data_IF_607685058551
#
_entry.id   IF_607685058551
#
_cell.length_a   1.000
_cell.length_b   1.000
_cell.length_c   1.000
_cell.angle_alpha   90.00
_cell.angle_beta   90.00
_cell.angle_gamma   90.00
#
_symmetry.space_group_name_H-M   'P 1'
#
loop_
_entity.id
_entity.type
_entity.pdbx_description
1 polymer ?
#
# COMPACT_ATOMS: atom_id res chain seq x y z
N UNK A 1 13.66 -8.95 2.12
CA UNK A 1 13.85 -8.29 3.31
C UNK A 1 13.57 -8.90 4.43
N UNK A 2 12.14 -8.13 5.37
CA UNK A 2 11.52 -8.77 6.14
C UNK A 2 10.96 -10.05 6.46
N UNK A 3 10.52 -10.63 5.40
CA UNK A 3 10.52 -11.98 5.61
C UNK A 3 11.30 -12.97 5.65
N UNK A 4 12.38 -12.90 4.99
CA UNK A 4 13.76 -13.47 5.15
C UNK A 4 14.67 -13.68 6.30
N UNK A 5 14.47 -12.27 6.70
CA UNK A 5 14.92 -11.52 8.18
C UNK A 5 14.06 -12.91 9.49
N UNK A 6 12.80 -12.43 9.10
CA UNK A 6 12.10 -13.05 10.01
C UNK A 6 11.65 -14.78 10.06
N UNK A 7 11.62 -14.80 8.57
CA UNK A 7 12.01 -16.75 8.49
C UNK A 7 13.07 -17.24 9.16
N UNK A 8 14.45 -16.71 8.70
CA UNK A 8 15.72 -16.90 9.39
C UNK A 8 15.62 -17.31 10.73
N UNK A 9 14.68 -16.19 11.63
CA UNK A 9 15.19 -15.85 13.02
C UNK A 9 14.03 -17.06 14.29
N UNK A 10 13.02 -17.19 13.24
CA UNK A 10 12.11 -18.29 13.74
C UNK A 10 11.70 -19.31 13.41
N UNK A 11 13.19 -19.96 12.64
CA UNK A 11 13.29 -21.18 11.49
C UNK A 11 12.20 -21.50 11.23
N UNK A 12 10.73 -20.69 10.43
CA UNK A 12 9.83 -20.82 9.87
C UNK A 12 9.51 -20.15 8.50
N UNK A 13 8.24 -20.66 7.84
CA UNK A 13 8.51 -19.87 6.80
C UNK A 13 7.53 -18.53 7.42
N UNK A 14 7.64 -17.62 6.51
CA UNK A 14 7.36 -16.35 6.66
C UNK A 14 6.93 -15.87 5.55
N UNK A 15 5.59 -14.91 5.54
CA UNK A 15 5.31 -13.95 4.61
C UNK A 15 5.40 -12.63 5.16
N UNK A 16 5.72 -12.15 4.29
CA UNK A 16 6.23 -10.10 4.38
C UNK A 16 5.06 -9.77 3.67
N UNK A 17 4.81 -8.01 3.97
CA UNK A 17 4.02 -7.08 2.89
C UNK A 17 4.97 -6.13 3.54
N UNK A 18 5.03 -5.00 2.12
CA UNK A 18 5.12 -3.84 2.65
C UNK A 18 4.40 -2.89 1.39
N UNK A 19 3.88 -1.85 2.18
CA UNK A 19 2.70 -1.54 1.12
C UNK A 19 3.20 0.47 1.19
N UNK A 20 2.62 1.25 0.28
CA UNK A 20 3.48 2.61 -0.30
C UNK A 20 2.42 3.09 -1.11
N UNK A 21 2.24 4.53 -1.12
CA UNK A 21 1.32 5.40 -1.85
C UNK A 21 2.93 5.57 -2.89
N UNK A 22 2.34 5.94 -4.11
CA UNK A 22 3.06 6.67 -5.51
C UNK A 22 1.99 7.20 -6.21
N UNK A 23 2.80 8.40 -5.58
CA UNK A 23 2.11 9.84 -6.80
C UNK A 23 2.47 10.37 -7.57
N UNK A 24 2.23 10.54 -8.95
CA UNK A 24 2.93 10.45 -10.18
C UNK A 24 3.52 11.72 -10.38
N UNK A 25 2.96 12.92 -9.57
CA UNK A 25 3.41 14.14 -9.76
C UNK A 25 4.53 14.42 -8.93
N UNK A 26 4.70 13.40 -8.01
CA UNK A 26 5.90 13.53 -6.99
C UNK A 26 6.90 12.55 -7.20
N UNK A 27 7.30 11.98 -8.46
CA UNK A 27 7.89 11.06 -9.23
C UNK A 27 7.62 9.72 -8.16
N UNK A 28 6.54 9.64 -8.21
CA UNK A 28 6.46 8.33 -7.02
C UNK A 28 7.02 8.52 -5.47
N UNK A 29 6.87 9.51 -4.90
CA UNK A 29 7.06 9.56 -3.65
C UNK A 29 5.69 9.63 -3.16
N UNK A 30 5.11 9.31 -2.00
CA UNK A 30 6.28 9.09 -0.80
C UNK A 30 6.75 7.39 -1.24
N UNK A 31 5.94 6.52 -2.02
CA UNK A 31 6.42 5.23 -2.14
C UNK A 31 7.05 4.17 -0.52
N UNK A 32 7.90 3.80 -0.78
CA UNK A 32 8.32 2.35 0.34
C UNK A 32 8.61 3.16 1.54
N UNK A 33 8.63 4.88 1.67
CA UNK A 33 8.59 5.85 2.73
C UNK A 33 7.40 6.36 3.29
N UNK A 34 6.10 5.97 2.54
CA UNK A 34 4.85 6.31 2.81
C UNK A 34 4.78 6.44 4.46
N UNK A 35 4.95 5.01 5.39
CA UNK A 35 4.48 5.12 6.89
C UNK A 35 5.50 6.28 7.80
N UNK A 36 7.09 6.76 6.85
CA UNK A 36 7.88 7.73 7.90
C UNK A 36 7.43 9.09 6.52
N UNK A 37 7.20 9.08 6.11
CA UNK A 37 6.71 10.64 5.53
C UNK A 37 6.45 11.57 6.63
N UNK A 38 6.81 12.64 6.15
CA UNK A 38 7.36 13.77 7.36
C UNK A 38 7.81 13.46 8.83
N UNK A 39 8.30 12.27 8.93
CA UNK A 39 9.10 12.13 10.02
C UNK A 39 8.70 10.26 10.91
N UNK A 40 9.38 9.82 11.66
CA UNK A 40 8.57 8.58 11.87
C UNK A 40 7.55 8.72 12.96
N UNK A 41 7.69 9.84 13.70
CA UNK A 41 6.92 10.39 14.74
C UNK A 41 5.24 10.76 14.25
N UNK A 42 5.78 11.25 13.18
CA UNK A 42 4.51 11.98 12.52
C UNK A 42 3.35 11.01 11.88
N UNK A 43 2.03 11.76 12.95
CA UNK A 43 0.79 11.55 12.82
C UNK A 43 0.41 11.16 10.84
N UNK A 44 -0.57 10.54 10.42
CA UNK A 44 -1.20 10.63 9.01
C UNK A 44 -1.77 12.25 8.80
N UNK A 45 -2.71 12.66 9.41
CA UNK A 45 -2.89 13.94 9.50
C UNK A 45 -1.50 14.89 8.85
N UNK A 46 -0.43 15.17 9.43
CA UNK A 46 0.63 15.46 9.06
C UNK A 46 1.23 15.16 7.81
N UNK A 47 1.07 13.64 7.59
CA UNK A 47 1.48 13.20 6.48
C UNK A 47 1.00 13.42 5.26
N UNK A 48 -0.40 13.47 5.57
CA UNK A 48 -1.29 13.79 4.12
C UNK A 48 -1.62 15.45 4.26
N UNK A 49 -1.30 16.24 5.16
CA UNK A 49 -1.48 17.56 4.78
C UNK A 49 -0.03 18.12 3.79
N UNK A 50 1.22 17.53 4.49
CA UNK A 50 2.59 17.42 3.53
C UNK A 50 2.54 16.71 2.25
N UNK A 51 2.16 15.94 1.84
CA UNK A 51 2.40 15.49 0.92
C UNK A 51 0.77 16.37 -0.04
N UNK A 52 -0.17 16.47 0.58
CA UNK A 52 -1.13 17.73 -0.38
C UNK A 52 -0.38 18.82 -0.62
N UNK A 53 0.52 19.72 0.27
CA UNK A 53 1.12 20.89 -0.04
C UNK A 53 2.71 20.76 -0.71
N UNK A 54 3.44 19.63 -1.30
CA UNK A 54 4.04 19.16 -1.85
C UNK A 54 3.50 19.07 -3.00
N UNK A 55 2.74 18.84 -3.12
CA UNK A 55 1.78 18.53 -4.83
C UNK A 55 1.13 19.73 -4.82
N UNK A 56 0.69 20.90 -4.03
CA UNK A 56 0.25 21.83 -4.33
C UNK A 56 1.55 22.76 -5.07
N UNK A 57 2.80 22.42 -4.95
CA UNK A 57 4.13 23.43 -5.05
C UNK A 57 4.55 22.67 -6.00
N UNK A 58 4.20 21.83 -7.03
CA UNK A 58 4.46 21.29 -8.09
C UNK A 58 4.19 22.15 -8.88
N UNK A 59 2.59 22.52 -8.94
CA UNK A 59 1.63 23.51 -9.96
C UNK A 59 1.24 22.35 -11.16
N UNK A 60 1.73 21.13 -10.42
CA UNK A 60 -0.03 20.20 -11.61
C UNK A 60 -1.13 19.87 -11.38
N UNK A 61 -1.34 19.73 -12.39
CA UNK A 61 -2.68 19.34 -12.21
C UNK A 61 -3.13 17.78 -12.27
N UNK A 62 -1.73 17.01 -12.58
CA UNK A 62 -1.64 15.56 -12.40
C UNK A 62 -1.85 15.25 -10.56
N UNK A 63 -3.22 14.44 -10.83
CA UNK A 63 -3.37 13.63 -8.91
C UNK A 63 -3.32 12.67 -9.19
N UNK A 64 -2.56 11.88 -10.29
CA UNK A 64 -2.58 10.33 -10.26
C UNK A 64 -1.94 10.10 -9.13
N UNK A 65 -2.41 8.93 -8.94
CA UNK A 65 -1.79 8.01 -7.40
C UNK A 65 -1.90 6.14 -7.41
N UNK A 66 -1.06 5.55 -7.12
CA UNK A 66 -1.45 4.10 -6.81
C UNK A 66 -1.30 4.01 -5.49
N UNK A 67 -1.32 2.90 -4.99
CA UNK A 67 -1.61 2.25 -3.42
C UNK A 67 -0.33 0.87 -4.58
N UNK A 68 0.62 0.46 -3.71
CA UNK A 68 1.74 -1.00 -3.87
C UNK A 68 1.79 -1.40 -3.00
N UNK A 69 1.42 -2.91 -3.17
CA UNK A 69 1.92 -3.73 -1.82
C UNK A 69 2.61 -4.93 -2.81
N UNK A 70 4.05 -4.48 -2.22
CA UNK A 70 4.92 -5.94 -2.31
C UNK A 70 4.97 -7.09 -1.53
N UNK A 71 4.65 -8.17 -1.90
CA UNK A 71 4.66 -9.18 -0.55
C UNK A 71 5.36 -10.45 -1.05
N UNK A 72 6.13 -10.71 -0.24
CA UNK A 72 7.22 -11.81 -0.12
C UNK A 72 7.00 -13.39 0.59
N UNK A 73 7.12 -14.25 0.35
CA UNK A 73 7.29 -15.41 0.88
C UNK A 73 8.56 -16.61 0.96
N UNK A 74 9.23 -16.58 2.19
CA UNK A 74 10.12 -16.89 2.54
C UNK A 74 10.40 -18.39 3.41
N UNK A 75 11.43 -19.69 2.76
CA UNK A 75 11.47 -20.66 3.50
C UNK A 75 12.07 -20.31 4.73
N UNK A 76 12.35 -21.66 5.69
CA UNK A 76 12.94 -21.82 6.93
C UNK A 76 14.43 -20.78 7.02
N UNK A 77 14.81 -21.28 5.80
CA UNK A 77 16.65 -21.03 5.82
C UNK A 77 16.92 -19.33 5.42
N UNK A 78 15.63 -18.56 5.31
CA UNK A 78 15.90 -17.32 4.84
C UNK A 78 15.59 -16.99 3.48
N UNK A 79 16.00 -17.73 1.97
CA UNK A 79 15.57 -17.84 0.89
C UNK A 79 14.20 -17.00 0.61
N UNK A 80 14.36 -16.35 -0.59
CA UNK A 80 12.54 -16.19 -0.71
C UNK A 80 12.46 -16.75 -2.17
N UNK A 81 11.26 -17.42 -2.13
CA UNK A 81 10.62 -18.62 -2.69
C UNK A 81 9.32 -18.09 -3.60
N UNK A 82 8.98 -16.61 -3.18
CA UNK A 82 7.90 -16.16 -3.68
C UNK A 82 7.54 -14.84 -3.86
N UNK A 83 7.01 -14.01 -4.38
CA UNK A 83 6.84 -12.42 -4.51
C UNK A 83 6.25 -12.42 -5.28
N UNK A 84 4.90 -11.62 -4.79
CA UNK A 84 4.19 -10.96 -6.02
C UNK A 84 3.58 -8.99 -5.30
N UNK A 85 3.25 -8.35 -6.62
CA UNK A 85 2.66 -7.29 -5.79
C UNK A 85 1.32 -6.56 -6.55
N UNK A 86 0.50 -6.22 -5.55
CA UNK A 86 -0.95 -5.86 -5.80
C UNK A 86 -0.35 -4.38 -5.72
N UNK A 87 -1.93 -4.29 -6.76
CA UNK A 87 -1.52 -2.38 -7.44
C UNK A 87 -3.11 -1.91 -7.09
N UNK A 88 -3.69 -0.94 -6.79
CA UNK A 88 -4.76 -0.26 -7.16
C UNK A 88 -4.29 0.97 -7.37
N UNK A 89 -4.80 1.61 -8.35
CA UNK A 89 -4.70 2.54 -9.33
C UNK A 89 -5.81 3.84 -8.68
N UNK A 90 -5.62 4.71 -8.84
CA UNK A 90 -6.87 6.10 -8.75
C UNK A 90 -5.76 7.46 -8.39
N UNK A 91 -6.72 8.12 -7.85
CA UNK A 91 -6.28 9.81 -7.67
C UNK A 91 -6.31 10.47 -6.53
N UNK A 92 -5.62 11.69 -6.12
CA UNK A 92 -5.66 12.06 -4.62
C UNK A 92 -6.86 12.75 -4.66
N UNK A 93 -7.59 13.29 -3.55
CA UNK A 93 -9.01 14.18 -3.24
C UNK A 93 -8.08 15.47 -3.05
N UNK A 94 -8.44 16.56 -3.60
CA UNK A 94 -7.72 18.01 -2.89
C UNK A 94 -8.23 18.21 -1.09
N UNK A 95 -8.81 17.48 -0.26
CA UNK A 95 -8.61 17.03 0.73
C UNK A 95 -8.81 15.87 1.55
N UNK A 96 -8.87 15.79 2.41
CA UNK A 96 -9.57 14.75 3.44
C UNK A 96 -10.60 14.53 3.26
N UNK A 97 -11.79 13.41 3.44
CA UNK A 97 -12.77 12.91 3.34
C UNK A 97 -12.71 11.59 3.78
N UNK A 98 -13.98 11.18 4.92
CA UNK A 98 -14.21 9.92 5.29
C UNK A 98 -13.05 9.63 6.70
N UNK A 99 -13.63 9.25 7.56
CA UNK A 99 -12.42 8.05 8.47
C UNK A 99 -12.63 7.03 8.21
N UNK A 100 -13.21 6.19 7.43
CA UNK A 100 -12.46 4.33 7.19
C UNK A 100 -11.16 4.32 7.05
N UNK A 101 -10.96 3.30 7.22
CA UNK A 101 -9.17 2.54 6.59
C UNK A 101 -8.37 3.25 7.83
N UNK A 102 -7.48 3.47 6.94
CA UNK A 102 -5.86 4.06 7.69
C UNK A 102 -5.13 4.61 6.92
N UNK A 103 -4.09 5.36 7.42
CA UNK A 103 -2.95 5.81 6.69
C UNK A 103 -3.58 6.81 5.38
N UNK A 104 -3.11 6.72 4.35
CA UNK A 104 -3.83 7.88 3.19
C UNK A 104 -5.39 7.53 2.62
N UNK A 105 -6.02 6.83 3.19
CA UNK A 105 -6.93 6.38 2.87
C UNK A 105 -8.25 7.58 2.84
N UNK A 106 -8.25 8.73 3.44
CA UNK A 106 -8.76 9.65 3.31
C UNK A 106 -8.82 10.68 2.23
N UNK A 107 -7.68 10.50 1.28
CA UNK A 107 -7.42 11.22 0.23
C UNK A 107 -7.22 10.55 -1.04
N UNK A 108 -7.25 9.20 -0.89
CA UNK A 108 -7.10 8.06 -1.74
C UNK A 108 -8.19 7.80 -2.63
N UNK A 109 -8.87 8.13 -3.88
CA UNK A 109 -9.63 7.83 -4.47
C UNK A 109 -9.51 6.92 -5.57
N UNK A 110 -9.83 5.59 -5.31
CA UNK A 110 -9.55 4.22 -6.28
C UNK A 110 -10.34 4.82 -7.82
N UNK A 111 -9.58 4.19 -8.71
CA UNK A 111 -10.19 4.23 -10.12
C UNK A 111 -11.56 3.59 -10.26
N UNK A 112 -12.47 3.95 -10.78
CA UNK A 112 -13.76 4.09 -10.96
C UNK A 112 -14.66 4.24 -9.78
N UNK A 113 -14.45 4.60 -9.23
CA UNK A 113 -14.85 5.91 -7.85
C UNK A 113 -14.91 7.27 -7.69
N UNK A 114 -15.85 7.85 -7.01
CA UNK A 114 -15.97 9.17 -6.66
C UNK A 114 -15.59 9.46 -5.22
N UNK A 115 -15.61 8.74 -4.52
CA UNK A 115 -15.17 8.81 -3.09
C UNK A 115 -14.37 8.49 -3.05
N UNK A 116 -13.52 8.56 -1.26
CA UNK A 116 -12.05 8.34 -1.31
C UNK A 116 -12.17 6.83 -0.40
N UNK A 117 -11.22 6.05 -0.22
CA UNK A 117 -11.36 4.89 0.61
C UNK A 117 -12.12 5.20 2.06
N UNK A 118 -11.12 6.67 2.44
CA UNK A 118 -12.35 7.13 3.52
C UNK A 118 -13.49 7.32 4.09
N UNK A 119 -14.55 7.27 2.59
CA UNK A 119 -15.72 7.50 2.93
C UNK A 119 -16.34 5.97 2.04
N UNK A 120 -15.47 5.27 1.77
CA UNK A 120 -15.89 3.56 1.15
C UNK A 120 -16.00 2.58 2.28
N UNK A 121 -16.97 2.06 2.05
CA UNK A 121 -17.23 0.58 3.26
C UNK A 121 -16.06 -0.12 3.62
N UNK A 122 -15.46 -0.72 4.18
CA UNK A 122 -14.58 -2.04 4.03
C UNK A 122 -14.54 -2.69 3.16
N UNK A 123 -15.51 -2.96 3.26
CA UNK A 123 -16.15 -4.79 1.84
C UNK A 123 -15.42 -4.34 0.19
N UNK A 124 -15.76 -2.90 0.13
CA UNK A 124 -15.33 -2.21 -1.17
C UNK A 124 -13.79 -2.08 -1.13
N UNK A 125 -13.08 -2.00 -0.44
CA UNK A 125 -11.76 -1.55 -0.12
C UNK A 125 -10.76 -2.95 -0.16
N UNK A 126 -11.78 -3.86 0.77
CA UNK A 126 -11.24 -5.38 1.05
C UNK A 126 -11.13 -5.95 -0.49
N UNK A 127 -12.14 -6.25 -1.58
CA UNK A 127 -12.11 -6.48 -2.49
C UNK A 127 -11.29 -5.59 -3.62
N UNK A 128 -11.04 -4.66 -3.54
CA UNK A 128 -10.11 -3.95 -4.84
C UNK A 128 -8.72 -3.36 -4.37
N UNK A 129 -8.77 -2.90 -2.79
CA UNK A 129 -7.33 -2.84 -2.55
C UNK A 129 -5.85 -3.64 -3.36
N UNK A 130 -4.70 -2.79 -3.06
CA UNK A 130 -3.65 -3.29 -3.40
C UNK A 130 -2.98 -4.28 -2.80
N UNK A 131 -3.36 -4.24 -1.22
CA UNK A 131 -3.10 -5.60 0.27
C UNK A 131 -4.02 -6.72 -0.97
N UNK A 132 -5.48 -6.80 -0.60
CA UNK A 132 -5.93 -7.41 -1.30
C UNK A 132 -6.02 -8.68 -2.60
N UNK A 133 -5.35 -7.80 -3.51
CA UNK A 133 -4.96 -8.06 -5.08
C UNK A 133 -3.87 -8.84 -4.61
N UNK A 134 -2.16 -8.81 -3.72
CA UNK A 134 -1.41 -9.01 -3.35
C UNK A 134 -1.88 -10.29 -2.73
N UNK A 135 -2.83 -10.33 -1.87
CA UNK A 135 -3.18 -11.48 -1.31
C UNK A 135 -3.90 -12.77 -1.54
N UNK A 136 -4.71 -12.34 -3.05
CA UNK A 136 -4.97 -13.23 -3.69
C UNK A 136 -3.97 -14.11 -4.30
N UNK A 137 -3.22 -13.22 -4.78
CA UNK A 137 -1.89 -13.85 -5.82
C UNK A 137 -1.28 -14.64 -4.60
N UNK A 138 -0.86 -14.01 -3.19
CA UNK A 138 -0.48 -14.98 -2.96
C UNK A 138 -1.38 -16.08 -2.38
N UNK A 139 -2.18 -16.59 -1.56
CA UNK A 139 -3.07 -17.72 -1.59
C UNK A 139 -3.16 -18.58 -3.29
N UNK A 140 -3.26 -17.91 -3.99
CA UNK A 140 -3.16 -19.08 -5.33
C UNK A 140 -2.07 -19.63 -5.27
N UNK A 141 -0.76 -19.04 -5.50
CA UNK A 141 0.19 -19.80 -4.95
C UNK A 141 0.10 -20.54 -3.96
N UNK A 142 -0.04 -20.40 -2.30
CA UNK A 142 0.09 -20.62 -1.70
C UNK A 142 -0.94 -22.24 -1.49
N UNK A 143 -1.98 -22.69 -1.82
CA UNK A 143 -2.77 -23.53 -2.11
C UNK A 143 -1.88 -24.23 -2.77
N UNK A 144 -1.89 -23.80 -3.98
CA UNK A 144 -0.41 -24.94 -4.97
C UNK A 144 0.75 -25.59 -4.69
N UNK A 145 1.27 -24.53 -3.49
CA UNK A 145 2.37 -25.06 -2.46
C UNK A 145 2.21 -26.05 -1.38
N UNK A 146 0.96 -25.93 -1.31
CA UNK A 146 0.91 -27.50 0.12
C UNK A 146 0.31 -28.39 -0.82
N UNK A 147 -0.26 -28.06 -1.80
CA UNK A 147 -0.90 -29.15 -2.90
C UNK A 147 -2.63 -29.90 -2.64
N UNK A 148 -3.00 -28.71 -2.80
CA UNK A 148 -4.51 -28.01 -2.18
C UNK A 148 -5.55 -27.75 -3.60
#
# INVERSE_FOLDING_TARGET
>A
KKAAEYATAAGMYSLGDDSGLEVSALGGRPGVHSARYAGESAGYETKIRTLLAELAETGSDDRSARFVCSMAFADPAGKIIWTAEGICDGELAAAPSGTNGFGYDPIFIPAGFVKTFGELNDDIKRSISHRARATDAFMRFFLDFIGV
#
